data_IF_408422377748
#
_entry.id   IF_408422377748
#
_cell.length_a   1.000
_cell.length_b   1.000
_cell.length_c   1.000
_cell.angle_alpha   90.00
_cell.angle_beta   90.00
_cell.angle_gamma   90.00
#
_symmetry.space_group_name_H-M   'P 1'
#
loop_
_entity.id
_entity.type
_entity.pdbx_description
1 polymer ?
#
# COMPACT_ATOMS: atom_id res chain seq x y z
N UNK A 1 -15.36 -68.27 11.37
CA UNK A 1 -16.27 -66.99 10.50
C UNK A 1 -16.32 -65.84 11.45
N UNK A 2 -15.34 -65.12 12.44
CA UNK A 2 -15.30 -64.33 13.66
C UNK A 2 -13.61 -63.78 13.76
N UNK A 3 -13.04 -63.43 12.55
CA UNK A 3 -11.48 -62.71 12.47
C UNK A 3 -11.49 -62.08 11.61
N UNK A 4 -12.33 -61.92 10.79
CA UNK A 4 -11.95 -60.82 9.45
C UNK A 4 -12.36 -59.30 10.03
N UNK A 5 -13.82 -59.22 10.85
CA UNK A 5 -14.19 -58.05 11.36
C UNK A 5 -13.55 -57.01 11.76
N UNK A 6 -12.57 -57.29 12.04
CA UNK A 6 -11.49 -56.54 13.15
C UNK A 6 -10.53 -55.64 12.68
N UNK A 7 -10.31 -55.24 11.12
CA UNK A 7 -8.93 -55.24 10.71
C UNK A 7 -9.45 -53.95 9.53
N UNK A 8 -10.81 -53.78 9.85
CA UNK A 8 -11.50 -52.47 8.55
C UNK A 8 -11.68 -51.17 9.65
N UNK A 9 -11.46 -51.55 10.94
CA UNK A 9 -12.18 -50.56 11.62
C UNK A 9 -10.70 -49.65 11.76
N UNK A 10 -9.60 -50.01 11.27
CA UNK A 10 -8.31 -49.42 11.73
C UNK A 10 -7.88 -48.06 10.49
N UNK A 11 -8.36 -47.92 9.85
CA UNK A 11 -7.83 -47.25 8.44
C UNK A 11 -8.54 -45.87 8.47
N UNK A 12 -9.29 -45.30 9.29
CA UNK A 12 -10.13 -44.24 9.05
C UNK A 12 -8.58 -43.37 9.97
N UNK A 13 -7.86 -43.34 9.46
CA UNK A 13 -6.77 -42.22 9.51
C UNK A 13 -7.39 -40.78 9.62
N UNK A 14 -7.94 -40.44 10.74
CA UNK A 14 -8.42 -38.63 10.74
C UNK A 14 -7.55 -38.00 9.67
N UNK A 15 -8.06 -37.89 8.41
CA UNK A 15 -7.56 -36.70 7.61
C UNK A 15 -8.15 -35.42 8.72
N UNK A 16 -7.26 -35.26 9.67
CA UNK A 16 -7.09 -34.44 10.68
C UNK A 16 -7.25 -32.85 9.32
N UNK A 17 -8.30 -32.37 9.00
CA UNK A 17 -8.13 -31.14 7.88
C UNK A 17 -7.37 -30.32 9.26
N UNK A 18 -6.22 -30.30 8.94
CA UNK A 18 -5.15 -29.26 9.83
C UNK A 18 -6.09 -27.75 9.13
N UNK A 19 -7.00 -26.82 10.01
CA UNK A 19 -6.94 -25.81 9.42
C UNK A 19 -5.49 -24.92 9.25
N UNK A 20 -5.55 -24.45 7.98
CA UNK A 20 -4.26 -23.37 7.73
C UNK A 20 -3.83 -22.54 8.81
N UNK A 21 -3.12 -22.46 8.99
CA UNK A 21 -2.73 -20.81 9.97
C UNK A 21 -3.15 -20.05 9.44
N UNK A 22 -3.71 -19.16 10.37
CA UNK A 22 -3.70 -17.75 9.77
C UNK A 22 -3.17 -16.27 10.14
N UNK A 23 -2.86 -15.85 9.12
CA UNK A 23 -1.98 -14.67 9.19
C UNK A 23 -2.67 -12.86 8.80
N UNK A 24 -2.49 -12.32 9.55
CA UNK A 24 -3.27 -10.92 8.93
C UNK A 24 -2.28 -10.05 7.85
N UNK A 25 -3.08 -9.61 6.91
CA UNK A 25 -2.14 -8.99 5.73
C UNK A 25 -2.65 -7.64 5.62
N UNK A 26 -2.18 -6.83 6.41
CA UNK A 26 -2.26 -5.05 6.16
C UNK A 26 -1.65 -4.58 5.09
N UNK A 27 -2.79 -3.46 4.72
CA UNK A 27 -2.88 -3.09 3.72
C UNK A 27 -2.90 -1.42 3.60
N UNK A 28 -1.92 -0.88 3.19
CA UNK A 28 -2.10 0.97 3.72
C UNK A 28 -3.34 0.94 2.73
N UNK A 29 -4.25 2.25 3.39
CA UNK A 29 -5.17 2.38 2.96
C UNK A 29 -4.94 3.60 1.58
N UNK A 30 -4.77 3.79 0.54
CA UNK A 30 -4.82 4.67 -0.82
C UNK A 30 -6.43 4.82 -1.30
N UNK A 31 -7.30 3.99 -1.03
CA UNK A 31 -8.13 3.52 -2.02
C UNK A 31 -9.83 2.80 -1.14
N UNK A 32 -10.62 3.04 -1.28
CA UNK A 32 -11.66 2.87 -1.02
C UNK A 32 -11.59 1.16 -0.33
N UNK A 33 -11.96 0.41 0.69
CA UNK A 33 -11.90 -0.78 1.23
C UNK A 33 -12.46 -1.64 0.19
N UNK A 34 -13.41 -1.39 -0.42
CA UNK A 34 -14.06 -2.37 -1.55
C UNK A 34 -12.98 -2.54 -2.39
N UNK A 35 -12.88 -1.66 -3.34
CA UNK A 35 -11.36 -1.66 -4.55
C UNK A 35 -10.46 -2.05 -4.53
N UNK A 36 -9.74 -2.02 -2.60
CA UNK A 36 -8.22 -2.64 -2.52
C UNK A 36 -8.53 -4.35 -1.56
N UNK A 37 -9.98 -4.32 -1.42
CA UNK A 37 -10.26 -5.63 -1.05
C UNK A 37 -9.81 -6.60 -2.61
N UNK A 38 -11.24 -5.65 -3.45
CA UNK A 38 -10.91 -6.40 -4.98
C UNK A 38 -9.37 -6.41 -5.80
N UNK A 39 -9.11 -6.01 -5.05
CA UNK A 39 -7.53 -6.14 -5.70
C UNK A 39 -6.33 -6.99 -5.43
N UNK A 40 -6.42 -7.12 -3.47
CA UNK A 40 -5.77 -7.81 -2.64
C UNK A 40 -6.13 -9.54 -2.50
N UNK A 41 -7.55 -9.82 -2.52
CA UNK A 41 -8.17 -10.85 -2.39
C UNK A 41 -8.02 -11.98 -2.88
N UNK A 42 -7.82 -11.55 -4.40
CA UNK A 42 -7.31 -12.71 -5.29
C UNK A 42 -6.22 -13.29 -5.32
N UNK A 43 -4.82 -12.02 -4.83
CA UNK A 43 -3.50 -11.89 -5.03
C UNK A 43 -3.35 -13.47 -3.80
N UNK A 44 -4.14 -12.65 -2.56
CA UNK A 44 -3.63 -13.44 -1.05
C UNK A 44 -4.06 -14.78 -1.04
N UNK A 45 -5.19 -14.80 -1.67
CA UNK A 45 -6.09 -16.34 -2.09
C UNK A 45 -5.10 -17.40 -2.63
N UNK A 46 -4.23 -16.74 -3.86
CA UNK A 46 -3.19 -17.80 -4.59
C UNK A 46 -2.49 -18.24 -3.78
N UNK A 47 -2.10 -16.69 -3.14
CA UNK A 47 -0.67 -16.79 -2.02
C UNK A 47 -0.99 -17.49 -1.13
N UNK A 48 -1.86 -17.40 -0.46
CA UNK A 48 -2.09 -18.53 0.66
C UNK A 48 -2.36 -20.34 0.15
N UNK A 49 -2.85 -20.59 -0.79
CA UNK A 49 -3.13 -22.19 -1.66
C UNK A 49 -1.74 -22.00 -1.81
N UNK A 50 -0.20 -21.27 -2.38
CA UNK A 50 1.02 -21.69 -2.95
C UNK A 50 1.49 -21.74 -1.12
N UNK A 51 1.57 -20.87 -0.24
CA UNK A 51 1.70 -21.09 0.53
C UNK A 51 1.42 -22.08 1.66
N UNK A 52 0.25 -22.87 1.81
CA UNK A 52 -0.35 -23.67 2.92
C UNK A 52 -0.37 -23.01 4.03
N UNK A 53 -1.11 -21.67 4.16
CA UNK A 53 -1.37 -20.88 5.10
C UNK A 53 -2.79 -19.76 4.20
N UNK A 54 -3.52 -19.56 5.56
CA UNK A 54 -4.37 -18.13 5.46
C UNK A 54 -4.20 -17.05 5.55
N UNK A 55 -4.35 -15.97 4.32
CA UNK A 55 -3.56 -14.94 4.42
C UNK A 55 -5.20 -14.27 4.43
N UNK A 56 -5.51 -13.31 6.08
CA UNK A 56 -6.86 -12.31 6.03
C UNK A 56 -6.46 -10.92 5.50
N UNK A 57 -7.04 -10.30 4.55
CA UNK A 57 -6.45 -8.76 4.12
C UNK A 57 -7.36 -7.94 5.05
N UNK A 58 -6.29 -7.18 6.08
CA UNK A 58 -7.23 -5.97 6.89
C UNK A 58 -6.52 -4.41 6.10
N UNK A 59 -7.53 -4.16 5.99
CA UNK A 59 -7.99 -3.01 5.47
C UNK A 59 -8.56 -1.57 6.39
N UNK A 60 -7.75 -0.54 6.83
CA UNK A 60 -8.38 0.21 7.53
C UNK A 60 -9.03 1.27 6.99
N UNK A 61 -10.12 2.10 7.37
CA UNK A 61 -10.61 3.18 7.00
C UNK A 61 -10.08 4.54 6.28
N UNK A 62 -8.62 4.63 7.15
CA UNK A 62 -8.20 5.95 6.90
C UNK A 62 -6.35 5.42 6.97
N UNK A 63 -5.21 6.56 6.56
CA UNK A 63 -4.12 6.24 6.58
C UNK A 63 -3.81 6.36 7.87
N UNK A 64 -4.21 7.30 8.70
CA UNK A 64 -3.87 7.39 10.01
C UNK A 64 -4.28 6.01 11.17
N UNK A 65 -5.63 5.37 10.76
CA UNK A 65 -5.84 4.49 11.14
C UNK A 65 -4.62 3.16 10.98
N UNK A 66 -4.37 3.07 9.40
CA UNK A 66 -3.56 2.26 9.18
C UNK A 66 -1.81 2.24 9.67
N UNK A 67 -1.17 3.69 9.65
CA UNK A 67 -0.10 4.03 10.45
C UNK A 67 -0.38 3.28 12.13
N UNK A 68 -1.75 3.95 12.96
CA UNK A 68 -1.52 3.72 13.94
C UNK A 68 -1.82 1.80 14.39
N UNK A 69 -1.97 1.20 13.17
CA UNK A 69 -2.19 -0.54 13.65
C UNK A 69 -0.55 -1.19 13.14
N UNK A 70 0.16 -0.23 12.40
CA UNK A 70 1.57 -0.29 11.91
C UNK A 70 2.61 -0.36 13.55
N UNK A 71 2.03 0.75 14.53
CA UNK A 71 2.89 0.80 15.28
C UNK A 71 2.44 0.27 16.55
N UNK A 72 1.22 -0.49 16.25
CA UNK A 72 1.26 -1.05 17.40
C UNK A 72 1.69 -2.85 16.92
N UNK A 73 2.24 -2.60 16.05
CA UNK A 73 2.36 -4.27 15.22
C UNK A 73 1.60 -5.28 15.04
N UNK A 74 0.38 -4.89 15.07
CA UNK A 74 -1.14 -5.84 14.84
C UNK A 74 -0.99 -6.77 13.21
N UNK A 75 -0.30 -6.24 12.11
CA UNK A 75 0.05 -7.22 10.97
C UNK A 75 1.27 -8.01 11.21
N UNK A 76 1.10 -9.75 10.39
CA UNK A 76 1.93 -10.15 10.13
C UNK A 76 2.90 -10.13 9.00
N UNK A 77 2.12 -9.69 8.40
CA UNK A 77 2.30 -9.16 7.06
C UNK A 77 1.93 -7.85 6.84
N UNK A 78 2.17 -7.03 5.79
CA UNK A 78 2.02 -5.79 5.73
C UNK A 78 2.14 -5.07 4.22
N UNK A 79 1.68 -4.59 3.25
CA UNK A 79 1.88 -3.86 1.97
C UNK A 79 2.03 -2.23 2.82
N UNK A 80 3.19 -1.33 3.48
CA UNK A 80 2.99 -0.30 3.91
C UNK A 80 4.57 0.04 3.65
N UNK A 81 4.35 1.62 3.35
CA UNK A 81 5.53 2.71 4.02
C UNK A 81 5.39 3.22 5.18
N UNK A 82 4.45 3.27 5.85
CA UNK A 82 4.62 3.36 7.40
C UNK A 82 5.48 2.98 7.91
N UNK A 83 5.57 1.63 8.00
CA UNK A 83 7.11 0.97 8.63
C UNK A 83 8.47 1.88 8.92
N UNK A 84 8.54 2.87 8.04
CA UNK A 84 9.50 3.73 7.79
C UNK A 84 9.75 4.74 8.76
N UNK A 85 8.40 5.23 9.58
CA UNK A 85 8.38 6.33 10.31
C UNK A 85 8.98 6.12 11.56
N UNK A 86 9.36 6.96 12.11
CA UNK A 86 10.61 6.80 13.06
C UNK A 86 9.76 6.03 14.06
N UNK A 87 8.38 6.57 14.54
CA UNK A 87 7.85 6.01 15.53
C UNK A 87 7.51 4.39 15.49
N UNK A 88 7.84 3.92 14.58
CA UNK A 88 6.81 2.48 13.85
C UNK A 88 8.79 1.82 13.91
N UNK A 89 10.02 2.11 13.66
CA UNK A 89 10.70 1.23 13.60
C UNK A 89 10.94 0.11 14.40
N UNK A 90 10.60 0.42 16.05
CA UNK A 90 10.47 -0.41 16.87
C UNK A 90 9.49 -1.57 16.81
N UNK A 91 9.10 -1.88 15.63
CA UNK A 91 8.02 -3.09 15.04
C UNK A 91 9.06 -3.91 15.00
N UNK A 92 10.28 -3.65 14.02
CA UNK A 92 11.13 -3.66 13.28
C UNK A 92 10.82 -4.85 12.38
N UNK A 93 9.72 -4.49 11.97
CA UNK A 93 8.87 -4.89 9.99
C UNK A 93 10.04 -5.11 9.39
N UNK A 94 10.46 -6.50 8.63
CA UNK A 94 11.51 -7.06 7.80
C UNK A 94 10.82 -6.98 6.11
N UNK A 95 11.06 -6.04 5.49
CA UNK A 95 11.07 -5.93 4.08
C UNK A 95 11.26 -7.21 3.59
N UNK A 96 10.24 -8.06 2.72
CA UNK A 96 10.69 -8.97 1.82
C UNK A 96 10.51 -9.09 0.38
N UNK A 97 9.59 -7.96 0.03
CA UNK A 97 9.26 -8.16 -1.31
C UNK A 97 9.04 -6.42 -1.67
N UNK A 98 9.75 -6.35 -3.08
CA UNK A 98 8.73 -4.86 -3.62
C UNK A 98 7.88 -4.96 -4.66
N UNK A 99 6.90 -3.96 -4.81
CA UNK A 99 6.45 -4.02 -6.37
C UNK A 99 7.18 -3.75 -8.12
N UNK A 100 7.00 -4.38 -8.72
CA UNK A 100 7.38 -4.64 -10.05
C UNK A 100 7.37 -3.42 -10.55
N UNK A 101 6.53 -2.43 -10.64
CA UNK A 101 6.16 -1.27 -10.67
C UNK A 101 7.45 -0.01 -10.13
N UNK A 102 7.62 0.64 -11.54
CA UNK A 102 8.54 2.04 -11.16
C UNK A 102 8.52 2.89 -9.48
N UNK A 103 9.24 3.38 -9.05
CA UNK A 103 9.44 4.40 -7.99
C UNK A 103 8.49 5.00 -7.88
N UNK A 104 7.51 5.38 -6.81
CA UNK A 104 6.39 6.68 -6.40
C UNK A 104 6.93 7.90 -6.57
N UNK A 105 6.25 8.80 -7.02
CA UNK A 105 6.46 10.61 -6.95
C UNK A 105 5.39 10.53 -6.15
N UNK A 106 5.93 12.06 -5.07
CA UNK A 106 4.69 12.95 -4.65
C UNK A 106 4.52 13.83 -6.11
N UNK A 107 3.17 14.03 -5.84
CA UNK A 107 2.59 15.19 -6.99
C UNK A 107 1.64 16.39 -6.31
N UNK A 108 1.97 17.64 -6.47
CA UNK A 108 0.96 18.49 -6.21
C UNK A 108 -0.16 19.00 -7.38
N UNK A 109 -1.02 19.05 -7.74
CA UNK A 109 -2.07 18.64 -8.98
C UNK A 109 -2.96 19.57 -8.61
N UNK A 110 -3.73 19.94 -9.89
CA UNK A 110 -4.92 20.83 -9.74
C UNK A 110 -5.74 20.22 -11.45
N UNK A 111 -7.07 20.56 -11.09
CA UNK A 111 -7.82 20.69 -12.48
C UNK A 111 -7.13 21.12 -13.66
N UNK A 112 -7.15 21.02 -14.78
CA UNK A 112 -6.82 21.73 -16.40
C UNK A 112 -7.64 22.42 -16.68
N UNK A 113 -8.89 22.86 -16.02
CA UNK A 113 -9.63 24.44 -15.75
C UNK A 113 -9.50 25.12 -14.92
N UNK A 114 -8.75 24.65 -14.02
CA UNK A 114 -8.15 25.71 -12.68
C UNK A 114 -7.29 26.87 -13.38
N UNK A 115 -7.56 27.81 -12.48
CA UNK A 115 -6.75 29.01 -12.58
C UNK A 115 -5.35 29.04 -12.15
N UNK A 116 -5.33 28.05 -10.81
CA UNK A 116 -3.84 28.36 -10.68
C UNK A 116 -3.09 27.25 -11.66
N UNK A 117 -2.01 28.07 -11.77
CA UNK A 117 -0.83 27.91 -12.84
C UNK A 117 0.81 26.96 -12.00
N UNK A 118 0.61 27.54 -10.80
CA UNK A 118 2.18 27.73 -10.31
C UNK A 118 2.11 27.58 -8.92
N UNK A 119 2.99 26.64 -8.49
CA UNK A 119 2.87 26.46 -7.18
C UNK A 119 2.78 27.42 -6.33
N UNK A 120 3.37 28.74 -6.28
CA UNK A 120 3.14 30.02 -5.68
C UNK A 120 1.70 30.22 -5.86
N UNK A 121 0.62 29.81 -6.27
CA UNK A 121 -0.75 30.73 -7.08
C UNK A 121 -1.08 29.62 -5.33
N UNK A 122 -0.62 28.90 -4.78
CA UNK A 122 -1.17 28.27 -3.42
C UNK A 122 -0.94 29.15 -2.16
N UNK A 123 -0.15 30.00 -1.94
CA UNK A 123 0.10 30.71 -1.29
C UNK A 123 -1.35 30.89 -0.51
N UNK A 124 -1.59 30.68 1.00
CA UNK A 124 -2.61 30.84 1.40
C UNK A 124 -4.10 30.29 1.28
N UNK A 125 -4.35 29.24 0.52
CA UNK A 125 -5.42 28.60 -0.13
C UNK A 125 -5.22 27.18 -0.02
N UNK A 126 -6.50 27.20 0.63
CA UNK A 126 -7.13 25.54 0.52
C UNK A 126 -6.38 24.38 -0.11
N UNK A 127 -5.31 23.03 -0.09
CA UNK A 127 -4.60 22.19 -0.43
C UNK A 127 -4.71 21.32 0.80
N UNK A 128 -5.68 20.01 -0.57
CA UNK A 128 -5.91 18.55 -0.11
C UNK A 128 -4.83 17.85 -0.11
N UNK A 129 -4.67 17.05 1.24
CA UNK A 129 -3.54 15.76 1.34
C UNK A 129 -4.41 14.50 1.84
N UNK A 130 -4.02 13.28 1.73
CA UNK A 130 -4.40 12.00 1.90
C UNK A 130 -4.71 11.77 3.63
N UNK A 131 -3.84 12.09 4.29
CA UNK A 131 -3.63 12.02 5.66
C UNK A 131 -2.16 12.71 5.99
N UNK A 132 -1.93 13.11 7.53
CA UNK A 132 -0.69 13.31 7.83
C UNK A 132 0.26 12.01 7.84
N UNK A 133 -0.52 10.78 7.96
CA UNK A 133 0.87 9.89 7.45
C UNK A 133 1.00 9.07 5.90
N UNK A 134 0.92 9.84 5.43
CA UNK A 134 0.86 9.62 3.99
C UNK A 134 2.30 10.49 3.39
N UNK A 135 2.77 9.13 3.24
CA UNK A 135 4.55 9.39 2.49
C UNK A 135 4.22 10.69 1.65
N UNK A 136 4.42 10.49 0.35
CA UNK A 136 4.60 11.01 -1.19
C UNK A 136 3.01 11.97 -1.13
N UNK A 137 2.24 11.35 -0.59
CA UNK A 137 0.88 11.85 -0.80
C UNK A 137 0.47 13.79 0.23
N UNK A 138 1.81 13.70 1.55
CA UNK A 138 1.88 14.72 2.21
C UNK A 138 3.09 14.78 2.67
N UNK A 139 3.66 14.41 3.32
CA UNK A 139 5.49 14.40 4.35
C UNK A 139 6.09 15.02 2.81
N UNK A 140 6.27 14.33 2.17
CA UNK A 140 7.51 15.17 1.13
C UNK A 140 6.90 16.39 0.19
N UNK A 141 5.59 16.61 -0.18
CA UNK A 141 5.03 17.60 -0.71
C UNK A 141 4.94 18.93 0.78
N UNK A 142 4.63 18.44 1.64
CA UNK A 142 4.61 19.33 2.64
C UNK A 142 6.25 19.69 3.51
N UNK A 143 6.85 19.08 2.91
CA UNK A 143 8.31 19.66 2.98
C UNK A 143 8.68 20.41 2.56
N UNK A 144 8.50 20.06 0.97
CA UNK A 144 8.44 21.22 -0.17
C UNK A 144 8.40 22.35 0.10
N UNK A 145 6.97 22.59 0.38
CA UNK A 145 5.92 24.05 0.47
C UNK A 145 6.65 24.83 1.39
N UNK A 146 7.03 24.10 2.77
CA UNK A 146 8.03 24.14 4.03
C UNK A 146 8.96 24.82 3.24
N UNK A 147 9.93 24.29 2.88
CA UNK A 147 11.19 25.30 2.34
C UNK A 147 10.96 25.68 1.35
N UNK A 148 10.05 25.71 0.71
CA UNK A 148 9.83 27.10 -0.10
C UNK A 148 8.81 27.96 -0.09
N UNK A 149 8.74 28.64 1.04
CA UNK A 149 8.01 29.51 1.92
C UNK A 149 7.03 29.40 1.57
N UNK A 150 6.01 28.42 1.16
CA UNK A 150 4.41 28.51 0.23
C UNK A 150 3.70 28.48 1.70
N UNK A 151 3.02 28.99 2.42
CA UNK A 151 2.24 28.71 3.65
C UNK A 151 0.81 27.94 2.81
N UNK A 152 0.34 26.75 3.57
CA UNK A 152 -1.65 26.51 2.35
C UNK A 152 -1.92 25.84 3.97
N UNK A 153 -3.56 25.93 3.78
CA UNK A 153 -4.51 25.45 4.73
C UNK A 153 -4.47 24.19 4.36
N UNK A 154 -4.06 23.18 4.97
CA UNK A 154 -4.51 21.39 4.82
C UNK A 154 -5.39 20.97 4.90
N UNK A 155 -6.19 20.40 4.24
CA UNK A 155 -7.48 19.36 3.96
C UNK A 155 -7.28 18.37 4.52
N UNK A 156 -7.86 17.14 4.61
CA UNK A 156 -7.50 15.52 4.18
C UNK A 156 -8.97 14.97 3.35
N UNK A 157 -8.51 14.18 3.18
CA UNK A 157 -9.30 13.22 2.48
C UNK A 157 -9.57 11.91 3.05
N UNK A 158 -8.47 11.89 4.18
CA UNK A 158 -8.35 10.19 4.90
C UNK A 158 -7.87 9.36 4.23
N UNK A 159 -7.59 9.04 2.56
CA UNK A 159 -6.70 8.44 1.61
C UNK A 159 -6.42 9.35 0.48
N UNK A 160 -5.84 8.67 -0.51
CA UNK A 160 -5.68 9.16 -2.20
C UNK A 160 -6.65 9.41 -2.50
N UNK A 161 -7.83 8.39 -2.67
CA UNK A 161 -8.75 8.77 -3.51
C UNK A 161 -10.22 9.52 -3.05
N UNK A 162 -10.12 9.45 -1.86
CA UNK A 162 -10.52 10.57 -1.14
C UNK A 162 -10.20 11.91 -1.53
N UNK A 163 -9.26 12.20 -1.23
CA UNK A 163 -8.69 13.70 -1.46
C UNK A 163 -9.03 14.02 -3.72
N UNK A 164 -8.67 12.70 -4.25
CA UNK A 164 -8.77 13.04 -5.50
C UNK A 164 -10.48 13.77 -5.61
N UNK A 165 -11.05 13.13 -4.86
CA UNK A 165 -12.71 13.19 -5.36
C UNK A 165 -12.90 14.45 -4.59
N UNK A 166 -12.38 15.10 -3.69
CA UNK A 166 -12.72 16.44 -3.35
C UNK A 166 -12.34 17.25 -4.29
N UNK A 167 -11.14 16.85 -4.76
CA UNK A 167 -10.71 18.18 -5.93
C UNK A 167 -11.59 17.89 -7.08
N UNK A 168 -11.98 16.88 -8.11
CA UNK A 168 -12.91 16.76 -8.91
C UNK A 168 -14.37 17.42 -8.46
N UNK A 169 -14.61 17.43 -7.34
CA UNK A 169 -15.79 17.90 -7.20
C UNK A 169 -15.71 19.47 -6.81
N UNK A 170 -14.67 20.22 -6.90
CA UNK A 170 -14.20 21.88 -6.80
C UNK A 170 -14.40 21.55 -5.48
N UNK A 171 -13.92 21.32 -4.34
CA UNK A 171 -13.83 21.22 -3.04
C UNK A 171 -12.46 22.06 -2.57
N UNK A 172 -11.50 21.54 -3.44
CA UNK A 172 -10.31 22.32 -3.40
C UNK A 172 -9.84 22.46 -4.20
N UNK A 173 -8.84 23.09 -4.28
CA UNK A 173 -8.22 24.08 -5.41
C UNK A 173 -7.00 23.23 -6.11
N UNK A 174 -6.57 22.61 -5.25
CA UNK A 174 -5.35 21.27 -5.60
C UNK A 174 -4.98 20.51 -4.78
N UNK A 175 -4.41 19.04 -5.19
CA UNK A 175 -4.61 18.59 -3.79
C UNK A 175 -2.58 17.38 -4.03
N UNK A 176 -1.96 17.21 -2.64
CA UNK A 176 -1.18 16.35 -3.28
C UNK A 176 -1.14 14.75 -3.01
N UNK A 177 -1.13 14.30 -4.02
CA UNK A 177 -1.16 12.45 -4.27
C UNK A 177 -0.27 11.89 -4.84
N UNK A 178 0.23 10.65 -4.70
CA UNK A 178 0.62 9.68 -5.22
C UNK A 178 0.32 9.57 -6.68
N UNK A 179 1.25 10.04 -7.45
CA UNK A 179 1.47 10.04 -9.05
C UNK A 179 1.14 8.61 -9.75
N UNK A 180 1.12 7.57 -9.09
CA UNK A 180 0.53 6.26 -9.88
C UNK A 180 -1.25 6.03 -9.40
N UNK A 181 -1.69 6.37 -8.11
CA UNK A 181 -2.67 6.37 -7.43
C UNK A 181 -3.59 7.47 -8.59
N UNK A 182 -2.76 8.70 -8.80
CA UNK A 182 -3.47 10.02 -9.21
C UNK A 182 -3.85 9.56 -11.09
N UNK A 183 -3.11 9.09 -11.33
CA UNK A 183 -2.67 8.40 -13.47
C UNK A 183 -4.05 7.55 -13.05
N UNK A 184 -4.14 6.29 -12.20
CA UNK A 184 -4.82 5.67 -12.07
C UNK A 184 -6.40 5.87 -12.03
N UNK A 185 -6.68 6.59 -11.27
CA UNK A 185 -7.72 7.65 -10.85
C UNK A 185 -8.81 8.57 -12.11
N UNK A 186 -7.25 9.31 -12.58
CA UNK A 186 -7.85 10.44 -13.44
C UNK A 186 -8.30 9.16 -14.62
N UNK A 187 -8.09 7.97 -15.19
CA UNK A 187 -8.12 7.24 -16.16
C UNK A 187 -9.29 6.89 -15.87
N UNK A 188 -10.02 6.24 -14.49
CA UNK A 188 -11.00 5.73 -14.51
C UNK A 188 -12.46 6.66 -14.64
N UNK A 189 -12.13 7.90 -13.92
CA UNK A 189 -13.22 9.01 -13.47
C UNK A 189 -13.27 10.24 -14.73
N UNK A 190 -12.18 9.88 -15.85
CA UNK A 190 -11.54 11.13 -16.99
C UNK A 190 -11.72 12.02 -16.77
N UNK A 191 -11.16 12.30 -15.67
CA UNK A 191 -9.99 13.95 -15.04
C UNK A 191 -9.10 13.80 -15.71
N UNK A 192 -9.12 15.55 -16.10
CA UNK A 192 -8.03 15.82 -16.63
C UNK A 192 -7.40 17.03 -15.37
N UNK A 193 -6.11 16.78 -15.16
CA UNK A 193 -5.29 17.52 -14.13
C UNK A 193 -4.01 18.06 -14.30
N UNK A 194 -3.50 18.91 -14.45
CA UNK A 194 -1.87 19.55 -14.09
C UNK A 194 -1.23 19.34 -12.89
N UNK A 195 0.25 18.93 -13.47
CA UNK A 195 0.73 18.62 -12.38
C UNK A 195 1.62 20.37 -12.13
N UNK A 196 1.88 20.36 -10.96
CA UNK A 196 2.07 21.98 -10.59
C UNK A 196 3.63 21.84 -9.63
N UNK A 197 3.76 20.53 -9.19
CA UNK A 197 5.13 20.22 -8.79
C UNK A 197 4.87 18.38 -8.63
N UNK A 198 6.20 18.31 -8.50
CA UNK A 198 6.36 16.44 -8.68
C UNK A 198 7.81 16.33 -7.43
N UNK A 199 8.04 15.55 -7.07
CA UNK A 199 9.24 14.61 -6.30
C UNK A 199 10.44 14.52 -6.65
N UNK A 200 11.41 13.92 -6.45
CA UNK A 200 12.25 12.88 -6.66
C UNK A 200 11.49 11.42 -6.43
N UNK A 201 11.84 10.38 -6.98
CA UNK A 201 11.35 8.98 -6.96
C UNK A 201 11.79 8.84 -5.74
N UNK A 202 10.44 7.76 -5.12
CA UNK A 202 10.97 7.10 -3.90
C UNK A 202 10.39 5.50 -4.33
N UNK A 203 11.22 4.27 -3.89
CA UNK A 203 10.83 2.98 -4.12
C UNK A 203 9.00 2.95 -3.94
N UNK A 204 8.71 2.09 -4.48
CA UNK A 204 7.39 1.72 -4.47
C UNK A 204 6.96 0.84 -2.93
N UNK A 205 5.39 1.00 -2.51
CA UNK A 205 5.17 0.39 -1.18
C UNK A 205 5.98 -1.17 -0.77
N UNK A 206 6.75 -1.30 0.21
CA UNK A 206 7.03 -2.58 0.29
C UNK A 206 5.81 -3.45 0.77
N UNK A 207 6.07 -4.67 0.60
CA UNK A 207 5.99 -6.06 1.22
C UNK A 207 6.61 -6.07 2.43
N UNK A 208 6.39 -6.19 3.80
CA UNK A 208 7.01 -7.00 4.64
C UNK A 208 6.58 -7.73 5.45
N UNK A 209 7.00 -8.46 6.52
CA UNK A 209 6.76 -9.14 7.50
C UNK A 209 7.38 -9.19 8.94
N UNK A 210 6.61 -9.18 10.10
CA UNK A 210 6.55 -9.22 11.23
C UNK A 210 7.70 -10.22 11.93
N UNK A 211 8.62 -9.48 13.17
CA UNK A 211 9.61 -10.26 13.34
C UNK A 211 8.74 -11.67 13.44
N UNK A 212 7.37 -11.75 14.61
CA UNK A 212 7.08 -12.91 14.97
C UNK A 212 6.39 -13.88 14.34
N UNK A 213 6.47 -13.42 12.91
CA UNK A 213 6.03 -14.71 11.85
C UNK A 213 7.34 -15.76 11.76
N UNK A 214 7.04 -17.23 11.75
CA UNK A 214 8.64 -18.00 11.72
C UNK A 214 8.89 -17.45 10.07
N UNK A 215 9.88 -17.79 10.51
CA UNK A 215 10.84 -17.56 8.77
C UNK A 215 10.35 -18.61 7.76
N UNK A 216 10.28 -19.82 8.20
CA UNK A 216 9.64 -20.52 6.89
C UNK A 216 8.13 -20.37 6.16
N UNK A 217 7.31 -19.88 7.14
CA UNK A 217 6.05 -18.69 6.81
C UNK A 217 6.80 -17.93 5.88
N UNK A 218 7.59 -16.62 6.44
CA UNK A 218 8.05 -16.04 5.75
C UNK A 218 8.54 -16.33 4.05
N UNK A 219 9.30 -17.06 4.54
CA UNK A 219 9.67 -17.70 2.90
C UNK A 219 8.75 -17.90 2.32
N UNK A 220 7.86 -18.82 1.95
CA UNK A 220 6.65 -19.43 1.68
C UNK A 220 6.10 -18.32 1.22
N UNK A 221 5.55 -17.52 1.73
CA UNK A 221 4.92 -15.90 1.30
C UNK A 221 5.58 -15.60 0.06
N UNK A 222 7.00 -14.98 0.83
CA UNK A 222 7.59 -14.39 -0.20
C UNK A 222 7.96 -15.24 -1.90
N UNK A 223 8.35 -16.38 -1.73
CA UNK A 223 8.23 -17.30 -2.60
C UNK A 223 7.13 -17.39 -3.46
N UNK A 224 5.85 -17.59 -2.86
CA UNK A 224 4.33 -17.36 -3.98
C UNK A 224 4.18 -16.08 -4.25
N UNK A 225 4.77 -14.98 -3.27
CA UNK A 225 4.07 -13.79 -4.45
C UNK A 225 5.33 -13.59 -5.70
N UNK A 226 6.55 -13.94 -5.46
CA UNK A 226 7.90 -13.56 -6.39
C UNK A 226 7.17 -14.04 -7.16
N UNK A 227 6.84 -15.46 -7.36
CA UNK A 227 6.75 -16.33 -8.71
C UNK A 227 5.50 -16.43 -9.07
N UNK A 228 4.54 -14.97 -8.40
CA UNK A 228 3.34 -15.37 -9.19
C UNK A 228 3.46 -14.55 -10.99
N UNK A 229 4.64 -14.49 -11.43
CA UNK A 229 5.13 -14.00 -12.46
C UNK A 229 5.25 -15.00 -13.74
N UNK A 230 6.12 -16.23 -12.84
CA UNK A 230 6.23 -17.49 -13.75
C UNK A 230 5.31 -18.57 -13.52
N UNK A 231 3.90 -18.36 -12.79
CA UNK A 231 2.84 -19.28 -12.73
C UNK A 231 2.26 -18.77 -13.82
N UNK A 232 1.47 -19.35 -14.60
CA UNK A 232 0.17 -19.01 -15.82
C UNK A 232 -0.69 -18.46 -15.11
N UNK A 233 -1.26 -19.27 -13.83
CA UNK A 233 -2.47 -18.69 -13.03
C UNK A 233 -2.13 -17.70 -11.97
N UNK A 234 -0.60 -17.09 -11.38
CA UNK A 234 -0.25 -16.17 -11.00
C UNK A 234 -0.50 -14.94 -11.86
N UNK A 235 0.05 -15.08 -13.48
CA UNK A 235 -0.29 -13.61 -13.92
C UNK A 235 -1.35 -13.27 -14.17
N UNK A 236 -2.45 -14.40 -14.52
CA UNK A 236 -3.92 -13.97 -14.84
C UNK A 236 -4.68 -13.64 -13.58
N UNK A 237 -4.07 -13.73 -12.10
CA UNK A 237 -4.66 -13.55 -10.89
C UNK A 237 -3.77 -11.83 -10.90
N UNK A 238 -2.77 -11.86 -11.13
CA UNK A 238 -2.46 -10.21 -11.07
C UNK A 238 -3.06 -9.33 -12.26
N UNK A 239 -3.08 -9.65 -13.70
CA UNK A 239 -3.69 -9.31 -14.44
C UNK A 239 -5.21 -8.73 -13.97
N UNK A 240 -5.89 -9.46 -13.41
CA UNK A 240 -7.21 -9.65 -13.40
C UNK A 240 -7.07 -8.55 -11.88
N UNK A 241 -6.45 -8.85 -10.78
CA UNK A 241 -6.41 -7.63 -9.68
C UNK A 241 -6.05 -6.38 -10.27
N UNK A 242 -5.03 -6.20 -11.06
CA UNK A 242 -4.43 -4.85 -11.78
C UNK A 242 -5.52 -4.07 -12.90
N UNK A 243 -6.61 -4.78 -13.30
CA UNK A 243 -7.57 -4.54 -14.24
C UNK A 243 -8.49 -3.57 -12.64
N UNK A 244 -8.65 -3.50 -11.91
CA UNK A 244 -9.86 -3.18 -10.99
C UNK A 244 -9.96 -1.88 -10.30
N UNK A 245 -7.96 -1.55 -10.38
CA UNK A 245 -7.42 -0.30 -9.91
C UNK A 245 -6.96 0.19 -11.55
N UNK A 246 -7.23 0.24 -12.57
CA UNK A 246 -7.03 0.15 -13.36
C UNK A 246 -5.24 0.50 -13.79
N UNK A 247 -4.50 -0.21 -13.18
CA UNK A 247 -2.82 -0.42 -12.93
C UNK A 247 -2.43 -0.73 -14.27
N UNK A 248 -1.27 -0.55 -14.98
CA UNK A 248 -1.05 -0.99 -16.20
C UNK A 248 0.70 -1.57 -15.85
N UNK A 249 1.07 -2.33 -16.68
CA UNK A 249 2.40 -3.42 -16.38
C UNK A 249 3.69 -2.41 -16.31
N UNK A 250 4.59 -3.02 -15.64
CA UNK A 250 4.41 -4.08 -14.97
C UNK A 250 3.92 -4.91 -13.66
N UNK A 251 3.06 -5.84 -13.31
CA UNK A 251 2.51 -6.15 -12.16
C UNK A 251 3.52 -7.37 -11.16
N UNK A 252 3.02 -7.66 -10.31
CA UNK A 252 3.68 -8.78 -9.57
C UNK A 252 4.93 -8.04 -8.42
N UNK A 253 5.64 -8.83 -8.36
CA UNK A 253 6.54 -8.86 -7.22
C UNK A 253 8.02 -9.03 -7.19
N UNK A 254 9.14 -8.50 -6.82
CA UNK A 254 10.37 -8.28 -6.85
C UNK A 254 10.74 -8.73 -5.43
N UNK A 255 12.19 -9.72 -5.40
CA UNK A 255 12.71 -9.29 -3.89
C UNK A 255 12.47 -8.01 -3.72
N UNK A 256 13.08 -7.87 -2.16
CA UNK A 256 13.50 -6.18 -2.10
C UNK A 256 13.88 -6.54 -0.46
N UNK A 257 14.58 -5.24 -0.06
CA UNK A 257 14.98 -5.61 1.45
C UNK A 257 15.00 -4.04 1.78
N UNK A 258 15.56 -3.55 3.41
CA UNK A 258 15.17 -2.34 4.06
C UNK A 258 16.46 -1.44 3.39
N UNK A 259 17.53 -1.96 2.63
CA UNK A 259 18.36 -1.66 2.10
C UNK A 259 17.90 -0.29 0.46
N UNK A 260 16.90 -1.03 0.11
CA UNK A 260 16.35 -0.80 -0.99
C UNK A 260 15.37 0.85 -0.97
N UNK A 261 15.10 0.94 0.67
CA UNK A 261 14.08 2.40 1.51
C UNK A 261 15.06 2.92 2.49
N UNK A 262 16.36 3.14 1.77
CA UNK A 262 16.88 4.15 2.49
C UNK A 262 16.92 5.53 2.65
N UNK A 263 16.12 6.05 1.33
CA UNK A 263 15.89 7.21 0.99
C UNK A 263 14.55 7.75 2.15
N UNK A 264 13.60 6.83 2.22
CA UNK A 264 12.81 6.79 3.37
C UNK A 264 13.31 7.64 4.52
N UNK A 265 13.49 6.93 5.62
CA UNK A 265 14.84 7.07 6.82
C UNK A 265 15.50 8.70 6.31
N UNK A 266 16.55 8.42 5.42
CA UNK A 266 17.36 10.16 5.16
C UNK A 266 16.02 10.84 5.23
N UNK A 267 14.93 10.56 4.32
CA UNK A 267 13.97 11.53 4.45
C UNK A 267 13.19 12.20 5.73
N UNK A 268 12.65 10.92 6.33
CA UNK A 268 12.74 11.03 8.05
C UNK A 268 13.30 11.74 9.37
N UNK A 269 14.50 11.87 8.69
CA UNK A 269 15.81 12.44 9.79
C UNK A 269 16.08 13.75 9.14
N UNK A 270 15.67 14.41 7.79
CA UNK A 270 16.08 15.70 7.38
C UNK A 270 14.76 16.48 6.98
N UNK A 271 13.49 15.98 7.47
CA UNK A 271 11.95 16.86 6.95
C UNK A 271 12.12 17.91 7.87
N UNK A 272 11.15 18.85 7.26
CA UNK A 272 10.99 20.05 8.72
C UNK A 272 9.28 20.11 8.88
N UNK A 273 8.95 18.83 8.49
CA UNK A 273 7.49 18.56 8.81
C UNK A 273 7.65 18.36 10.39
N UNK A 274 6.31 19.00 10.85
CA UNK A 274 6.64 18.69 12.79
C UNK A 274 5.64 17.41 12.94
N UNK A 275 4.01 17.85 12.37
CA UNK A 275 2.69 17.05 12.79
C UNK A 275 2.55 15.56 11.77
N UNK A 276 3.61 15.01 11.36
CA UNK A 276 3.28 13.67 11.18
C UNK A 276 3.26 12.85 12.04
N UNK A 277 2.05 12.26 11.31
CA UNK A 277 1.52 11.15 12.37
C UNK A 277 2.03 9.45 12.34
#
# INVERSE_FOLDING_TARGET
MKRVAALIAGLLLSLALQAADTYSFGVLSQRSPVLTAEYWNPILGYVGRKAGVSLLLKVARTGAESNAAIARGEYDFTYSNHLFKPANLAQDYQVILRPRETAIMGQIVTLDASTIRHLADLQGLEVGFPSRAAFVGYAVPMDHLIRSGIAVKPVFGGNQEGIMGQLQAGKIVAAAVNDQVMKAYALREGLHYRVLWQSEPYDNIPIAAHPRVDRRIVEAVRQALAGMNDDPVGIKVLAASAAVIKQKPPYGFLPGSQKDYQNYLVFYRNTVVQDLE
#
